data_IF_237529828228
#
_entry.id   IF_237529828228
#
_cell.length_a   1.000
_cell.length_b   1.000
_cell.length_c   1.000
_cell.angle_alpha   90.00
_cell.angle_beta   90.00
_cell.angle_gamma   90.00
#
_symmetry.space_group_name_H-M   'P 1'
#
loop_
_entity.id
_entity.type
_entity.pdbx_description
1 polymer ?
#
# COMPACT_ATOMS: atom_id res chain seq x y z
N UNK A 1 -2.84 19.54 -21.78
CA UNK A 1 -3.08 18.09 -21.79
C UNK A 1 -2.68 17.77 -22.68
N UNK A 2 -2.58 15.94 -22.59
CA UNK A 2 -2.35 15.30 -23.79
C UNK A 2 -3.49 13.92 -23.27
N UNK A 3 -4.76 14.12 -23.70
CA UNK A 3 -5.78 13.09 -23.60
C UNK A 3 -5.93 12.13 -24.51
N UNK A 4 -5.79 10.78 -24.09
CA UNK A 4 -6.15 9.64 -24.19
C UNK A 4 -6.94 8.83 -24.79
N UNK A 5 -7.49 8.14 -25.89
CA UNK A 5 -9.21 7.52 -25.52
C UNK A 5 -8.97 6.06 -25.63
N UNK A 6 -9.94 5.24 -24.55
CA UNK A 6 -9.87 4.01 -24.88
C UNK A 6 -8.57 3.04 -24.39
N UNK A 7 -7.88 3.17 -22.97
CA UNK A 7 -6.52 3.05 -22.80
C UNK A 7 -6.76 2.02 -22.28
N UNK A 8 -5.89 0.94 -22.64
CA UNK A 8 -5.54 -0.64 -21.39
C UNK A 8 -5.01 -0.16 -19.95
N UNK A 9 -5.38 -0.39 -19.23
CA UNK A 9 -5.17 -0.30 -17.83
C UNK A 9 -4.09 -0.89 -17.20
N UNK A 10 -3.84 -2.29 -18.35
CA UNK A 10 -3.11 -3.88 -18.04
C UNK A 10 -1.92 -3.07 -17.46
N UNK A 11 -0.89 -2.72 -18.22
CA UNK A 11 0.09 -2.00 -17.77
C UNK A 11 0.15 -0.50 -16.88
N UNK A 12 -0.75 -0.33 -16.42
CA UNK A 12 -0.61 1.02 -15.30
C UNK A 12 -1.00 -0.16 -13.73
N UNK A 13 -1.57 -1.06 -13.59
CA UNK A 13 -1.99 -1.63 -12.21
C UNK A 13 -1.10 -2.80 -12.23
N UNK A 14 -0.86 -3.48 -11.17
CA UNK A 14 -0.05 -4.66 -10.51
C UNK A 14 -1.02 -6.03 -10.67
N UNK A 15 -2.31 -6.02 -10.81
CA UNK A 15 -3.01 -7.29 -11.40
C UNK A 15 -3.26 -7.53 -13.17
N UNK A 16 -2.66 -6.68 -13.63
CA UNK A 16 -2.62 -6.76 -14.98
C UNK A 16 -3.92 -7.31 -15.68
N UNK A 17 -4.97 -6.44 -15.33
CA UNK A 17 -6.38 -7.09 -15.72
C UNK A 17 -6.37 -6.67 -17.34
N UNK A 18 -7.23 -6.96 -18.25
CA UNK A 18 -7.32 -5.99 -19.27
C UNK A 18 -8.67 -4.83 -18.93
N UNK A 19 -8.72 -4.13 -18.28
CA UNK A 19 -9.91 -2.98 -18.05
C UNK A 19 -9.62 -1.98 -18.81
N UNK A 20 -10.56 -1.10 -19.18
CA UNK A 20 -10.46 0.28 -20.54
C UNK A 20 -10.45 1.45 -19.24
N UNK A 21 -9.53 2.23 -19.32
CA UNK A 21 -10.24 3.88 -18.85
C UNK A 21 -10.57 4.89 -20.77
N UNK A 22 -12.40 5.32 -19.79
CA UNK A 22 -12.41 5.46 -21.47
C UNK A 22 -11.25 6.97 -21.83
N UNK A 23 -10.72 7.62 -20.74
CA UNK A 23 -10.05 8.37 -20.96
C UNK A 23 -8.62 8.48 -19.97
N UNK A 24 -7.19 8.72 -20.67
CA UNK A 24 -6.44 8.98 -19.65
C UNK A 24 -5.54 10.10 -20.16
N UNK A 25 -4.62 10.09 -18.96
CA UNK A 25 -3.87 11.22 -19.23
C UNK A 25 -2.58 11.01 -17.71
N UNK A 26 -1.53 11.01 -18.08
CA UNK A 26 -0.21 11.48 -17.52
C UNK A 26 -0.08 13.26 -16.98
N UNK A 27 0.22 13.20 -15.55
CA UNK A 27 0.57 14.70 -14.95
C UNK A 27 2.05 14.16 -14.53
N UNK A 28 3.21 15.35 -14.64
CA UNK A 28 4.53 15.69 -14.35
C UNK A 28 4.63 16.88 -13.52
N UNK A 29 3.84 17.39 -13.50
CA UNK A 29 3.54 19.15 -13.20
C UNK A 29 2.19 19.03 -12.37
N UNK A 30 2.27 20.36 -10.77
CA UNK A 30 1.32 20.16 -10.65
C UNK A 30 0.06 21.54 -11.74
N UNK A 31 0.46 22.31 -12.86
CA UNK A 31 -0.10 22.92 -13.68
C UNK A 31 -0.79 21.90 -14.67
N UNK A 32 -0.06 21.14 -14.69
CA UNK A 32 -1.16 19.91 -15.87
C UNK A 32 -1.94 19.30 -14.72
N UNK A 33 -1.74 18.73 -13.35
CA UNK A 33 -2.57 18.14 -12.50
C UNK A 33 -4.40 19.05 -12.57
N UNK A 34 -3.66 20.23 -12.28
CA UNK A 34 -5.30 21.12 -11.98
C UNK A 34 -6.06 21.21 -13.28
N UNK A 35 -4.64 21.31 -14.51
CA UNK A 35 -5.72 21.38 -15.87
C UNK A 35 -6.52 20.11 -16.42
N UNK A 36 -5.60 19.01 -16.02
CA UNK A 36 -6.48 17.94 -16.03
C UNK A 36 -8.17 17.40 -15.38
N UNK A 37 -7.90 18.32 -13.60
CA UNK A 37 -9.21 18.04 -12.78
C UNK A 37 -9.90 19.02 -13.68
N UNK A 38 -9.63 19.99 -13.74
CA UNK A 38 -10.39 21.39 -14.32
C UNK A 38 -11.49 20.93 -15.68
N UNK A 39 -10.58 20.25 -16.39
CA UNK A 39 -10.89 19.55 -17.76
C UNK A 39 -11.90 18.54 -17.21
N UNK A 40 -11.80 17.57 -16.34
CA UNK A 40 -12.84 16.66 -16.00
C UNK A 40 -13.91 16.92 -15.13
N UNK A 41 -14.23 18.14 -14.58
CA UNK A 41 -15.01 18.84 -13.71
C UNK A 41 -15.60 19.61 -15.17
N UNK A 42 -15.08 20.10 -16.16
CA UNK A 42 -15.75 21.22 -17.21
C UNK A 42 -16.74 20.32 -18.04
N UNK A 43 -16.20 18.94 -18.41
CA UNK A 43 -16.91 17.72 -19.28
C UNK A 43 -17.89 16.80 -18.51
N UNK A 44 -17.68 17.10 -17.14
CA UNK A 44 -18.95 16.32 -16.45
C UNK A 44 -17.94 15.01 -15.79
N UNK A 45 -16.87 14.06 -16.18
CA UNK A 45 -16.18 13.59 -16.05
C UNK A 45 -15.71 12.65 -14.68
N UNK A 46 -16.47 11.57 -14.29
CA UNK A 46 -15.29 11.59 -12.99
C UNK A 46 -13.94 11.15 -13.12
N UNK A 47 -13.39 11.21 -12.31
CA UNK A 47 -11.78 11.48 -12.49
C UNK A 47 -11.17 10.40 -11.29
N UNK A 48 -9.78 9.47 -11.73
CA UNK A 48 -9.39 8.78 -10.51
C UNK A 48 -7.95 9.46 -10.93
N UNK A 49 -7.53 9.44 -9.81
CA UNK A 49 -5.67 9.41 -9.50
C UNK A 49 -5.35 8.37 -9.13
N UNK A 50 -4.21 7.65 -10.29
CA UNK A 50 -3.52 6.43 -10.21
C UNK A 50 -1.88 6.91 -10.14
N UNK A 51 -1.37 6.22 -9.12
CA UNK A 51 0.17 6.24 -8.39
C UNK A 51 0.38 5.28 -9.43
N UNK A 52 1.31 4.32 -8.76
CA UNK A 52 2.25 2.74 -9.10
C UNK A 52 0.53 1.62 -9.92
N UNK A 53 -0.39 1.92 -9.07
CA UNK A 53 -1.35 0.99 -9.42
C UNK A 53 -1.32 -0.13 -8.84
N UNK A 54 -0.38 -0.68 -7.84
CA UNK A 54 -0.18 -1.93 -6.83
C UNK A 54 -0.74 -1.77 -5.63
N UNK A 55 -2.14 -1.02 -5.39
CA UNK A 55 -3.08 -1.70 -4.16
C UNK A 55 -4.26 -0.78 -5.30
N UNK A 56 -4.93 -1.40 -6.22
CA UNK A 56 -6.32 -1.08 -7.16
C UNK A 56 -6.35 -2.07 -8.15
N UNK A 57 -8.17 -2.89 -7.90
CA UNK A 57 -8.34 -3.70 -8.54
C UNK A 57 -9.33 -2.77 -9.60
N UNK A 58 -9.52 -3.37 -10.98
CA UNK A 58 -10.50 -2.64 -11.60
C UNK A 58 -10.86 -3.70 -12.63
N UNK A 59 -12.53 -3.92 -11.94
CA UNK A 59 -13.00 -4.87 -12.24
C UNK A 59 -13.92 -4.52 -13.63
N UNK A 60 -13.93 -3.57 -14.08
CA UNK A 60 -15.01 -3.23 -15.23
C UNK A 60 -14.17 -2.10 -15.87
N UNK A 61 -14.41 -1.72 -17.13
CA UNK A 61 -14.36 -0.68 -17.91
C UNK A 61 -14.62 0.92 -16.80
N UNK A 62 -13.23 1.85 -16.88
CA UNK A 62 -13.62 3.19 -16.12
C UNK A 62 -14.12 4.05 -17.00
N UNK A 63 -15.44 4.24 -17.05
CA UNK A 63 -16.32 5.58 -17.92
C UNK A 63 -15.78 6.97 -17.17
N UNK A 64 -14.64 7.32 -17.21
CA UNK A 64 -14.30 8.61 -16.66
C UNK A 64 -12.54 8.74 -16.95
N UNK A 65 -12.12 10.02 -16.36
CA UNK A 65 -10.56 10.39 -16.69
C UNK A 65 -9.75 9.43 -15.77
N UNK A 66 -8.82 9.00 -16.25
CA UNK A 66 -7.69 8.08 -15.07
C UNK A 66 -6.28 9.03 -15.52
N UNK A 67 -5.90 9.80 -14.52
CA UNK A 67 -5.05 10.57 -14.71
C UNK A 67 -3.53 9.65 -13.59
N UNK A 68 -2.54 9.33 -14.24
CA UNK A 68 -1.19 8.77 -13.94
C UNK A 68 -0.30 9.97 -13.04
N UNK A 69 -0.34 9.57 -12.29
CA UNK A 69 0.52 10.78 -11.11
C UNK A 69 2.09 10.66 -11.66
N UNK A 70 2.63 11.30 -12.44
CA UNK A 70 3.61 11.55 -12.67
C UNK A 70 4.95 12.68 -12.07
N UNK A 71 3.91 13.05 -11.08
CA UNK A 71 5.32 14.44 -10.71
C UNK A 71 6.45 13.53 -9.55
N UNK A 72 7.66 13.47 -10.35
CA UNK A 72 8.53 13.07 -9.59
C UNK A 72 9.99 13.76 -9.10
N UNK A 73 10.76 13.30 -8.52
CA UNK A 73 11.60 14.12 -7.91
C UNK A 73 12.07 14.09 -6.43
N UNK A 74 13.39 14.11 -5.95
CA UNK A 74 13.91 14.40 -4.45
C UNK A 74 14.68 15.25 -4.49
N UNK A 75 13.89 16.08 -3.97
CA UNK A 75 14.78 17.61 -3.23
C UNK A 75 15.01 17.58 -1.84
N UNK A 76 16.68 17.95 -1.16
CA UNK A 76 16.95 18.24 -0.38
C UNK A 76 16.77 19.55 0.02
N UNK A 77 15.85 19.73 0.95
CA UNK A 77 15.25 20.99 1.34
C UNK A 77 16.32 21.52 2.60
N UNK A 78 16.56 20.89 4.03
CA UNK A 78 17.40 20.93 4.63
C UNK A 78 18.57 19.75 4.99
N UNK A 79 19.42 19.81 5.43
CA UNK A 79 20.69 19.09 6.09
C UNK A 79 21.15 19.96 7.21
N UNK A 80 21.23 19.14 7.93
CA UNK A 80 22.06 19.43 9.39
C UNK A 80 23.36 17.84 10.00
N UNK A 81 23.92 18.11 10.97
CA UNK A 81 24.88 16.96 10.92
C UNK A 81 24.22 15.67 11.44
N UNK A 82 22.81 15.72 11.94
CA UNK A 82 22.32 14.26 12.47
C UNK A 82 21.14 14.59 11.75
N UNK A 83 20.28 15.22 10.78
CA UNK A 83 19.28 14.99 9.96
C UNK A 83 19.21 15.49 8.78
N UNK A 84 18.47 15.22 7.90
CA UNK A 84 17.87 15.47 6.60
C UNK A 84 16.46 15.92 6.22
N UNK A 85 15.93 16.91 5.46
CA UNK A 85 15.00 16.84 5.18
C UNK A 85 14.87 16.67 3.60
N UNK A 86 14.18 15.77 3.07
CA UNK A 86 13.69 16.10 1.63
C UNK A 86 12.29 16.09 1.17
N UNK A 87 12.16 16.65 0.17
CA UNK A 87 10.53 16.99 -0.56
C UNK A 87 10.63 15.77 -1.86
N UNK A 88 10.31 14.99 -1.88
CA UNK A 88 9.82 14.21 -2.59
C UNK A 88 8.35 13.97 -3.60
N UNK A 89 8.36 14.06 -4.40
CA UNK A 89 7.15 14.14 -5.54
C UNK A 89 6.15 12.91 -5.74
N UNK A 90 5.12 13.19 -5.66
CA UNK A 90 4.23 11.65 -5.57
C UNK A 90 4.25 10.69 -6.07
N UNK A 91 4.51 10.90 -7.79
CA UNK A 91 4.43 9.72 -8.55
C UNK A 91 5.91 9.07 -7.93
N UNK A 92 7.14 9.71 -7.67
CA UNK A 92 8.32 8.71 -7.78
C UNK A 92 8.29 7.35 -6.84
N UNK A 93 8.87 6.57 -7.39
CA UNK A 93 8.84 4.90 -7.22
C UNK A 93 9.27 4.78 -5.75
N UNK A 94 8.44 4.53 -4.44
CA UNK A 94 8.42 4.12 -2.94
C UNK A 94 9.38 3.39 -3.18
N UNK A 95 9.88 2.21 -3.45
CA UNK A 95 11.45 1.20 -3.49
C UNK A 95 12.88 2.26 -4.19
N UNK A 96 13.00 2.83 -5.20
CA UNK A 96 13.53 3.71 -5.18
C UNK A 96 14.31 4.99 -4.16
N UNK A 97 12.89 5.25 -4.08
CA UNK A 97 13.05 6.29 -2.74
C UNK A 97 13.64 5.71 -1.60
N UNK A 98 13.44 4.97 -1.03
CA UNK A 98 13.74 4.20 -0.08
C UNK A 98 15.32 3.73 -0.59
N UNK A 99 15.74 3.15 -1.11
CA UNK A 99 16.77 2.75 -1.95
C UNK A 99 17.82 3.62 -1.73
N UNK A 100 17.45 4.94 -2.57
CA UNK A 100 18.42 6.24 -2.45
C UNK A 100 18.45 6.73 -1.04
N UNK A 101 17.75 6.72 -0.12
CA UNK A 101 18.24 7.12 1.26
C UNK A 101 18.73 6.45 1.70
N UNK A 102 18.41 4.94 1.90
CA UNK A 102 19.80 3.53 2.20
C UNK A 102 21.01 3.64 1.77
N UNK A 103 21.06 4.12 0.64
CA UNK A 103 22.64 4.28 0.28
C UNK A 103 23.61 5.24 0.38
N UNK A 104 22.41 6.29 1.19
CA UNK A 104 23.05 7.77 2.03
C UNK A 104 23.31 7.49 3.28
N UNK A 105 23.06 6.42 3.87
CA UNK A 105 22.59 5.73 4.91
C UNK A 105 21.88 6.97 6.11
N UNK A 106 20.69 7.13 5.29
CA UNK A 106 19.54 8.39 6.18
C UNK A 106 18.59 7.26 6.19
N UNK A 107 18.48 6.87 7.86
CA UNK A 107 17.92 5.81 8.48
C UNK A 107 16.12 6.36 8.83
N UNK A 108 15.24 5.45 8.91
CA UNK A 108 14.14 5.67 9.31
C UNK A 108 13.04 5.00 8.41
N UNK A 109 13.47 4.41 6.92
CA UNK A 109 12.46 3.84 5.97
C UNK A 109 13.01 2.37 5.78
N UNK A 110 14.16 2.05 6.17
CA UNK A 110 14.80 0.59 5.82
C UNK A 110 13.80 -0.08 6.13
N UNK A 111 12.85 -0.40 6.87
CA UNK A 111 12.41 -1.34 7.50
C UNK A 111 11.06 -1.08 6.53
N UNK A 112 10.71 -0.12 5.58
CA UNK A 112 9.61 0.40 4.95
C UNK A 112 10.24 -0.78 2.99
N UNK A 113 11.59 -0.89 3.20
CA UNK A 113 12.01 -1.45 2.32
C UNK A 113 11.15 -2.62 1.09
N UNK A 114 11.15 -2.75 0.01
CA UNK A 114 10.75 -3.29 -1.32
C UNK A 114 9.12 -3.59 -0.99
N UNK A 115 8.25 -2.34 -0.40
CA UNK A 115 6.87 -2.21 -0.53
C UNK A 115 7.20 -1.42 -1.46
N UNK A 116 5.88 -1.96 -2.82
CA UNK A 116 5.58 -1.38 -3.77
C UNK A 116 5.09 -0.24 -4.01
N UNK A 117 4.63 0.65 -4.69
CA UNK A 117 3.91 1.76 -4.54
C UNK A 117 4.70 3.12 -5.05
N UNK A 118 3.99 4.00 -5.03
CA UNK A 118 4.33 5.16 -4.77
C UNK A 118 5.00 6.01 -3.91
N UNK A 119 5.02 7.15 -4.20
CA UNK A 119 5.77 8.27 -2.49
C UNK A 119 3.98 8.42 -2.44
N UNK A 120 3.66 9.49 -3.30
CA UNK A 120 2.12 9.86 -2.71
C UNK A 120 1.02 9.00 -1.99
N UNK A 121 1.69 7.66 -2.30
CA UNK A 121 0.38 6.60 -1.79
C UNK A 121 1.18 6.57 -0.54
N UNK A 122 2.12 6.58 -0.34
CA UNK A 122 2.51 5.96 1.02
C UNK A 122 2.14 6.38 2.33
N UNK A 123 1.63 8.22 2.46
CA UNK A 123 0.46 8.56 3.31
C UNK A 123 -0.50 8.39 3.61
N UNK A 124 -1.33 8.11 2.20
CA UNK A 124 -3.29 7.62 2.49
C UNK A 124 -3.61 6.15 2.93
N UNK A 125 -2.66 5.38 3.49
CA UNK A 125 -2.86 4.24 4.47
C UNK A 125 -1.81 4.03 5.58
N UNK A 126 -0.73 5.19 5.63
CA UNK A 126 0.05 5.54 6.53
C UNK A 126 0.89 3.93 6.47
N UNK A 127 1.28 3.59 5.19
CA UNK A 127 1.98 2.36 5.14
C UNK A 127 3.11 1.89 6.15
N UNK A 128 2.83 0.78 6.39
CA UNK A 128 3.78 0.20 7.91
C UNK A 128 4.32 -0.93 7.69
N UNK A 129 5.92 -1.50 7.76
CA UNK A 129 6.34 -2.88 8.38
C UNK A 129 7.34 -2.62 8.94
N UNK A 130 7.43 -4.15 9.98
CA UNK A 130 8.55 -4.46 10.52
C UNK A 130 8.68 -3.51 11.79
N UNK A 131 7.69 -2.65 12.43
CA UNK A 131 7.68 -2.00 13.21
C UNK A 131 7.91 -0.18 13.07
N UNK A 132 7.78 -0.06 11.70
CA UNK A 132 7.96 1.09 11.33
C UNK A 132 6.68 1.85 10.48
N UNK A 133 6.17 2.85 11.12
CA UNK A 133 5.08 3.72 9.88
C UNK A 133 5.42 5.08 9.34
N UNK A 134 5.11 4.82 8.44
CA UNK A 134 5.70 5.53 7.40
C UNK A 134 5.22 7.30 7.55
N UNK A 135 4.08 7.57 8.52
CA UNK A 135 3.88 8.97 9.10
C UNK A 135 4.67 9.29 10.30
N UNK A 136 5.35 8.45 10.72
CA UNK A 136 6.41 8.84 11.81
C UNK A 136 7.72 9.85 11.19
N UNK A 137 8.04 9.64 9.96
CA UNK A 137 9.00 10.11 9.15
C UNK A 137 8.62 11.03 8.33
N UNK A 138 7.13 11.43 7.92
CA UNK A 138 6.61 12.52 7.13
C UNK A 138 6.28 13.80 7.87
N UNK A 139 6.70 14.82 7.82
CA UNK A 139 6.97 15.97 8.49
C UNK A 139 5.70 16.51 7.49
N UNK A 140 5.24 16.66 6.76
CA UNK A 140 3.96 17.43 5.89
C UNK A 140 3.69 16.61 4.70
N UNK A 141 2.44 16.72 3.94
CA UNK A 141 1.94 16.25 2.78
C UNK A 141 1.69 17.90 2.06
N UNK A 142 2.35 17.78 0.73
CA UNK A 142 1.74 18.68 -0.45
C UNK A 142 0.60 18.31 -1.03
N UNK A 143 -0.86 19.03 -1.04
CA UNK A 143 -2.11 18.57 -1.78
C UNK A 143 -2.81 18.94 -2.17
N UNK A 144 -3.57 18.79 -3.22
CA UNK A 144 -4.51 20.09 -3.83
C UNK A 144 -5.52 19.55 -3.11
N UNK A 145 -6.56 20.57 -2.38
CA UNK A 145 -7.72 20.47 -1.88
C UNK A 145 -8.78 20.80 -2.67
N UNK A 146 -9.46 19.74 -3.54
CA UNK A 146 -10.22 19.61 -4.87
C UNK A 146 -11.41 20.76 -4.39
N UNK A 147 -12.06 20.36 -2.96
CA UNK A 147 -13.54 20.95 -2.57
C UNK A 147 -13.22 22.95 -2.60
N UNK A 148 -11.87 23.17 -1.66
CA UNK A 148 -11.01 24.73 -1.74
C UNK A 148 -10.57 24.89 -2.74
N UNK A 149 -10.36 24.16 -3.72
CA UNK A 149 -9.48 24.33 -5.22
C UNK A 149 -7.87 25.31 -4.76
N UNK A 150 -7.45 25.12 -3.71
CA UNK A 150 -6.36 25.21 -3.48
C UNK A 150 -5.40 23.83 -3.04
N UNK A 151 -3.94 25.05 -3.84
CA UNK A 151 -2.85 23.94 -2.90
C UNK A 151 -3.00 23.71 -1.08
N UNK A 152 -2.74 22.65 -0.64
CA UNK A 152 -2.20 23.04 0.55
C UNK A 152 -1.31 22.15 1.21
N UNK A 153 -0.82 22.49 2.46
CA UNK A 153 0.70 21.84 3.24
C UNK A 153 0.05 21.03 4.39
N UNK A 154 -0.53 19.73 4.33
CA UNK A 154 -1.03 19.28 5.50
C UNK A 154 0.17 18.98 6.35
N UNK A 155 0.09 19.67 7.50
CA UNK A 155 1.54 18.93 8.76
C UNK A 155 1.16 17.73 9.15
N UNK A 156 1.86 16.46 9.54
CA UNK A 156 1.92 15.56 10.17
C UNK A 156 1.00 15.50 11.05
N UNK A 157 0.86 16.27 12.10
CA UNK A 157 0.02 16.45 13.38
C UNK A 157 -1.69 16.40 12.48
N UNK A 158 -2.06 17.07 11.47
CA UNK A 158 -3.21 17.20 10.40
C UNK A 158 -3.39 15.96 9.58
N UNK A 159 -2.57 15.15 9.38
CA UNK A 159 -2.38 13.65 8.54
C UNK A 159 -3.68 12.88 9.22
N UNK A 160 -3.05 13.00 10.46
CA UNK A 160 -4.70 12.35 11.91
C UNK A 160 -3.80 10.69 11.05
N UNK A 161 -2.76 10.63 11.35
CA UNK A 161 -2.01 9.41 10.81
C UNK A 161 -2.41 8.04 11.54
N UNK A 162 -2.42 7.38 11.62
CA UNK A 162 -2.84 5.93 12.54
C UNK A 162 -3.28 4.47 12.02
N UNK A 163 -2.89 3.58 12.63
CA UNK A 163 -3.08 2.10 11.64
C UNK A 163 -3.85 2.24 10.87
N UNK A 164 -2.99 1.91 9.52
CA UNK A 164 -3.88 2.08 7.98
C UNK A 164 -4.68 2.70 7.66
N UNK A 165 -4.31 4.35 8.19
CA UNK A 165 -5.55 5.39 8.13
C UNK A 165 -4.90 6.52 8.19
N UNK A 166 -5.33 7.92 7.47
CA UNK A 166 -5.05 9.08 7.52
C UNK A 166 -6.30 9.78 6.91
N UNK A 167 -6.03 10.90 7.13
CA UNK A 167 -7.21 11.99 6.46
C UNK A 167 -7.14 11.83 5.00
N UNK A 168 -6.44 11.33 4.57
CA UNK A 168 -6.38 11.43 2.58
C UNK A 168 -7.32 9.93 2.49
N UNK A 169 -7.52 8.89 3.33
CA UNK A 169 -8.11 8.38 3.60
C UNK A 169 -9.55 8.23 3.87
N UNK A 170 -9.31 8.95 4.93
CA UNK A 170 -11.07 9.31 5.68
C UNK A 170 -11.64 10.14 4.15
N UNK A 171 -10.91 11.45 4.45
CA UNK A 171 -11.83 12.44 2.96
C UNK A 171 -11.17 12.31 1.37
N UNK A 172 -11.88 10.78 1.28
CA UNK A 172 -12.02 10.42 -0.05
C UNK A 172 -11.88 11.48 -1.13
N UNK A 173 -10.75 11.38 -2.14
CA UNK A 173 -10.46 12.40 -3.72
C UNK A 173 -11.01 13.87 -3.09
N UNK A 174 -10.86 13.81 -1.63
CA UNK A 174 -10.50 15.62 -1.63
C UNK A 174 -9.13 16.03 -1.51
N UNK A 175 -8.20 15.55 -0.92
CA UNK A 175 -6.86 15.84 -1.18
C UNK A 175 -6.12 14.99 -1.72
N UNK A 176 -5.11 15.87 -3.10
CA UNK A 176 -4.59 14.93 -4.10
C UNK A 176 -2.90 14.85 -3.92
N UNK A 177 -2.61 14.25 -3.36
CA UNK A 177 -0.97 14.58 -3.44
C UNK A 177 -0.71 14.58 -4.27
N UNK A 178 0.42 15.26 -4.09
CA UNK A 178 1.62 15.58 -5.02
C UNK A 178 3.00 15.86 -4.72
N UNK A 179 3.51 16.35 -3.30
CA UNK A 179 4.66 15.55 -2.73
C UNK A 179 4.91 15.52 -1.33
N UNK A 180 5.81 14.80 -0.83
CA UNK A 180 5.98 14.16 0.55
C UNK A 180 6.76 14.86 1.33
N UNK A 181 7.15 15.76 2.71
CA UNK A 181 8.54 15.96 3.23
C UNK A 181 8.48 15.16 4.38
N UNK A 182 10.05 14.38 3.71
CA UNK A 182 10.22 13.41 5.14
C UNK A 182 11.41 14.29 6.04
N UNK A 183 11.81 13.68 7.04
CA UNK A 183 12.60 13.53 8.05
C UNK A 183 13.01 12.70 8.54
N UNK A 184 14.31 12.37 7.82
CA UNK A 184 15.32 11.19 8.52
C UNK A 184 16.26 11.15 9.13
N UNK A 185 17.06 10.62 9.81
CA UNK A 185 17.80 10.64 10.60
C UNK A 185 19.20 9.96 10.06
N UNK A 186 20.64 10.84 10.49
CA UNK A 186 22.21 10.04 9.97
C UNK A 186 22.11 9.55 11.46
N UNK A 187 21.54 9.29 12.14
CA UNK A 187 22.07 7.96 13.31
C UNK A 187 20.85 7.94 13.86
N UNK A 188 20.08 7.07 13.01
CA UNK A 188 18.99 6.49 13.69
C UNK A 188 18.91 5.64 14.83
N UNK A 189 17.80 5.62 15.11
CA UNK A 189 17.66 4.30 15.98
C UNK A 189 17.19 3.27 15.32
N UNK A 190 17.82 1.98 15.10
CA UNK A 190 17.37 0.94 14.28
C UNK A 190 16.49 -0.12 14.67
N UNK A 191 15.50 -0.49 14.21
CA UNK A 191 14.40 -1.00 14.86
C UNK A 191 14.42 -2.93 14.15
N UNK A 192 15.41 -3.80 14.90
CA UNK A 192 15.26 -5.09 14.79
C UNK A 192 14.35 -5.98 15.49
N UNK A 193 13.51 -5.53 16.25
CA UNK A 193 12.95 -6.72 16.59
C UNK A 193 11.53 -6.90 16.47
N UNK A 194 11.76 -6.87 15.19
CA UNK A 194 10.10 -7.03 14.65
C UNK A 194 10.67 -8.16 13.34
N UNK A 195 9.27 -9.29 13.07
CA UNK A 195 9.44 -10.07 12.73
C UNK A 195 10.75 -11.03 12.52
N UNK A 196 11.14 -11.23 11.38
CA UNK A 196 12.79 -12.56 11.23
C UNK A 196 13.75 -11.45 10.91
N UNK A 197 13.67 -10.19 10.97
CA UNK A 197 14.98 -9.24 10.89
C UNK A 197 16.33 -9.82 11.72
N UNK A 198 15.57 -9.91 12.88
CA UNK A 198 16.40 -10.32 14.16
C UNK A 198 17.58 -11.49 13.93
N UNK A 199 16.50 -12.23 13.74
CA UNK A 199 17.38 -13.78 12.97
C UNK A 199 17.98 -13.66 11.96
N UNK A 200 17.41 -12.87 10.97
CA UNK A 200 18.42 -12.96 9.28
C UNK A 200 19.64 -12.34 9.71
N UNK A 201 19.78 -11.18 10.41
CA UNK A 201 21.13 -10.45 11.17
C UNK A 201 22.05 -11.58 11.78
N UNK A 202 21.37 -11.93 12.35
CA UNK A 202 22.38 -13.26 13.53
C UNK A 202 22.31 -14.52 12.58
N UNK A 203 22.06 -15.01 11.64
CA UNK A 203 22.14 -15.81 10.58
C UNK A 203 23.77 -15.40 9.91
N UNK A 204 23.54 -14.07 9.46
CA UNK A 204 24.67 -13.47 8.33
C UNK A 204 25.84 -13.14 9.38
N UNK A 205 25.67 -12.91 10.76
CA UNK A 205 26.98 -12.61 11.96
C UNK A 205 27.10 -10.86 11.96
N UNK A 206 25.44 -10.77 11.94
CA UNK A 206 25.86 -9.39 11.56
C UNK A 206 25.28 -8.91 13.17
N UNK A 207 26.57 -8.33 14.05
CA UNK A 207 26.17 -8.03 15.43
C UNK A 207 25.37 -6.12 15.54
N UNK A 208 26.40 -5.52 14.56
CA UNK A 208 25.98 -3.96 14.96
C UNK A 208 25.56 -3.90 13.53
N UNK A 209 24.22 -3.67 13.19
CA UNK A 209 23.19 -3.74 12.54
C UNK A 209 23.50 -1.98 11.51
N UNK A 210 23.42 -1.69 10.47
CA UNK A 210 23.34 -0.35 9.78
C UNK A 210 22.04 -0.56 9.25
N UNK A 211 21.86 0.78 8.50
CA UNK A 211 20.63 1.38 7.67
C UNK A 211 20.75 -0.09 6.41
N UNK A 212 22.10 -0.09 6.17
CA UNK A 212 21.62 -0.76 5.00
C UNK A 212 21.48 -2.11 5.24
N UNK A 213 22.32 -2.95 6.29
CA UNK A 213 21.47 -4.75 6.98
C UNK A 213 20.63 -4.74 7.20
N UNK A 214 19.34 -3.46 7.62
CA UNK A 214 18.32 -4.05 7.96
C UNK A 214 17.33 -4.45 6.59
N UNK A 215 18.03 -3.04 5.54
CA UNK A 215 17.04 -2.56 4.34
C UNK A 215 17.35 -4.25 3.90
N UNK A 216 18.41 -4.56 3.90
CA UNK A 216 19.02 -6.13 2.75
C UNK A 216 18.06 -6.97 3.70
N UNK A 217 18.09 -7.25 5.11
CA UNK A 217 17.41 -8.19 5.67
C UNK A 217 16.00 -8.05 4.95
N UNK A 218 15.78 -7.14 5.46
CA UNK A 218 14.06 -6.96 4.91
C UNK A 218 13.52 -7.15 3.45
N UNK A 219 14.67 -7.14 2.36
CA UNK A 219 14.54 -7.17 1.28
C UNK A 219 14.44 -8.96 1.42
N UNK A 220 15.42 -9.42 1.92
CA UNK A 220 15.58 -10.88 2.20
C UNK A 220 14.19 -11.50 1.99
N UNK A 221 13.61 -10.99 3.45
CA UNK A 221 12.44 -11.65 4.29
C UNK A 221 11.31 -11.32 3.03
N UNK A 222 11.53 -10.28 2.22
CA UNK A 222 10.14 -9.94 1.55
C UNK A 222 10.39 -10.80 0.24
N UNK A 223 11.16 -11.07 -0.35
CA UNK A 223 11.52 -11.48 -1.56
C UNK A 223 11.29 -13.25 -1.32
N UNK A 224 11.61 -13.53 -0.72
CA UNK A 224 11.15 -14.75 -0.21
C UNK A 224 9.70 -15.43 0.38
N UNK A 225 9.18 -14.35 0.68
CA UNK A 225 7.88 -14.47 0.87
C UNK A 225 6.58 -13.83 0.10
N UNK A 226 6.79 -12.46 -0.41
CA UNK A 226 5.96 -12.07 -1.43
C UNK A 226 6.25 -12.25 -2.83
N UNK A 227 5.25 -12.46 -3.59
CA UNK A 227 5.17 -12.58 -5.30
C UNK A 227 6.04 -11.32 -5.41
N UNK A 228 6.72 -11.37 -6.66
CA UNK A 228 6.93 -10.41 -7.43
C UNK A 228 5.98 -10.66 -8.23
N UNK A 229 5.98 -8.95 -8.22
CA UNK A 229 4.36 -8.43 -8.80
C UNK A 229 4.59 -8.28 -10.30
N UNK A 230 5.89 -8.23 -11.31
CA UNK A 230 6.52 -8.24 -11.94
C UNK A 230 6.45 -9.87 -13.10
N UNK A 231 6.46 -10.82 -12.16
CA UNK A 231 6.06 -12.05 -12.37
C UNK A 231 4.95 -12.65 -12.68
N UNK A 232 4.04 -12.45 -10.99
CA UNK A 232 3.17 -13.18 -11.13
C UNK A 232 2.14 -11.98 -10.18
N UNK A 233 1.25 -11.28 -11.23
CA UNK A 233 0.64 -10.44 -11.27
C UNK A 233 0.04 -10.33 -9.94
N UNK A 234 -0.19 -9.29 -8.71
CA UNK A 234 -0.87 -9.15 -7.73
C UNK A 234 -0.93 -7.89 -7.24
N UNK A 235 -1.28 -7.55 -6.18
CA UNK A 235 -1.67 -6.37 -5.42
C UNK A 235 -1.20 -6.33 -3.85
N UNK A 236 -0.66 -7.23 -3.55
CA UNK A 236 -0.15 -8.13 -2.07
C UNK A 236 -1.27 -8.20 -1.18
N UNK A 237 -0.85 -8.01 -0.13
CA UNK A 237 -2.47 -8.37 0.87
C UNK A 237 -3.25 -8.04 0.27
N UNK A 238 -4.38 -8.84 -0.11
CA UNK A 238 -5.82 -8.60 -0.41
C UNK A 238 -6.69 -8.00 0.47
N UNK A 239 -6.66 -8.84 1.60
CA UNK A 239 -7.42 -8.57 2.94
C UNK A 239 -6.77 -7.71 4.07
N UNK A 240 -7.36 -7.22 4.86
CA UNK A 240 -6.98 -6.67 6.01
C UNK A 240 -7.22 -7.87 7.30
N UNK A 241 -6.22 -7.64 8.58
CA UNK A 241 -6.67 -8.40 9.26
C UNK A 241 -7.94 -7.87 10.26
N UNK A 242 -8.89 -8.64 10.47
CA UNK A 242 -10.10 -8.14 10.95
C UNK A 242 -9.56 -7.86 12.48
N UNK A 243 -10.49 -7.24 13.48
CA UNK A 243 -10.76 -7.06 14.39
C UNK A 243 -11.84 -7.29 14.70
N UNK A 244 -11.69 -7.90 16.29
CA UNK A 244 -13.10 -8.80 16.89
C UNK A 244 -13.34 -8.23 18.36
N UNK A 245 -14.54 -8.40 18.84
CA UNK A 245 -14.14 -8.29 20.36
C UNK A 245 -14.05 -9.31 20.88
N UNK A 246 -13.49 -9.13 22.44
CA UNK A 246 -12.69 -10.08 22.93
C UNK A 246 -13.68 -11.42 23.85
N UNK A 247 -15.18 -10.54 23.74
CA UNK A 247 -15.99 -12.20 23.43
C UNK A 247 -16.60 -12.42 22.32
N UNK A 248 -16.31 -12.49 21.24
CA UNK A 248 -16.11 -13.28 19.67
C UNK A 248 -14.70 -13.88 19.46
N UNK A 249 -13.70 -13.46 20.29
CA UNK A 249 -12.86 -14.37 20.45
C UNK A 249 -12.82 -15.31 21.32
N UNK A 250 -13.06 -14.74 22.44
CA UNK A 250 -13.48 -16.44 23.73
C UNK A 250 -14.07 -16.98 22.90
N UNK A 251 -14.94 -16.52 22.34
CA UNK A 251 -15.66 -18.03 21.89
C UNK A 251 -15.12 -18.60 20.66
N UNK A 252 -14.45 -17.83 19.13
CA UNK A 252 -13.75 -18.89 18.78
C UNK A 252 -12.63 -19.21 18.69
N UNK A 253 -11.97 -19.05 20.01
CA UNK A 253 -10.56 -19.55 20.79
C UNK A 253 -10.82 -21.01 21.26
N UNK A 254 -12.11 -21.09 21.77
CA UNK A 254 -12.62 -22.40 22.28
C UNK A 254 -12.89 -23.30 21.38
N UNK A 255 -13.44 -22.83 20.05
CA UNK A 255 -13.76 -23.74 18.76
C UNK A 255 -12.86 -24.53 17.91
N UNK A 256 -11.57 -23.54 18.00
CA UNK A 256 -10.85 -23.24 16.89
C UNK A 256 -8.98 -22.66 17.77
N UNK A 257 -8.51 -23.79 18.74
CA UNK A 257 -7.27 -23.49 19.40
C UNK A 257 -6.61 -22.78 18.94
N UNK A 258 -5.93 -23.03 17.85
CA UNK A 258 -4.99 -22.67 17.03
C UNK A 258 -5.03 -21.52 16.45
N UNK A 259 -6.21 -20.63 16.50
CA UNK A 259 -6.40 -19.45 15.99
C UNK A 259 -5.22 -18.61 16.48
N UNK A 260 -5.02 -18.06 15.64
CA UNK A 260 -3.64 -16.34 15.61
C UNK A 260 -4.50 -15.17 15.99
N UNK A 261 -4.74 -15.27 17.09
CA UNK A 261 -4.82 -13.28 17.23
C UNK A 261 -3.91 -12.64 18.04
N UNK A 262 -3.95 -11.04 17.95
CA UNK A 262 -3.16 -10.60 18.90
C UNK A 262 -4.00 -9.45 19.45
N UNK A 263 -4.28 -9.07 20.91
CA UNK A 263 -4.72 -7.94 21.74
C UNK A 263 -4.50 -6.90 21.09
N UNK A 264 -5.31 -6.16 20.80
CA UNK A 264 -5.52 -4.80 20.15
C UNK A 264 -5.51 -3.99 21.59
N UNK A 265 -6.30 -3.75 22.22
CA UNK A 265 -6.79 -3.11 23.58
C UNK A 265 -7.32 -4.74 24.74
N UNK A 266 -8.18 -3.94 25.60
CA UNK A 266 -8.53 -4.83 26.70
C UNK A 266 -10.39 -5.13 26.28
N UNK A 267 -10.55 -4.49 24.82
CA UNK A 267 -12.29 -4.75 24.31
C UNK A 267 -11.95 -5.75 22.88
N UNK A 268 -10.33 -5.61 22.21
CA UNK A 268 -10.04 -6.02 20.63
C UNK A 268 -9.13 -7.03 20.76
N UNK A 269 -9.72 -7.65 19.83
CA UNK A 269 -8.34 -8.59 19.26
C UNK A 269 -8.24 -8.48 17.78
N UNK A 270 -7.39 -8.30 17.11
CA UNK A 270 -6.68 -8.35 15.53
C UNK A 270 -6.45 -9.77 15.31
N UNK A 271 -7.31 -10.32 14.59
CA UNK A 271 -7.53 -11.91 14.07
C UNK A 271 -6.14 -12.05 12.71
N UNK A 272 -5.52 -12.60 12.76
CA UNK A 272 -4.92 -13.26 11.27
C UNK A 272 -5.81 -13.39 10.42
N UNK A 273 -5.94 -12.87 9.18
CA UNK A 273 -6.77 -13.11 7.74
C UNK A 273 -6.10 -14.33 7.30
N UNK A 274 -5.26 -14.30 6.94
CA UNK A 274 -4.44 -15.28 6.48
C UNK A 274 -4.39 -16.56 7.27
N UNK A 275 -4.21 -16.81 8.44
CA UNK A 275 -5.06 -18.13 9.08
C UNK A 275 -6.60 -18.41 9.18
N UNK A 276 -7.70 -17.30 8.82
CA UNK A 276 -9.06 -17.55 8.45
C UNK A 276 -9.10 -17.94 7.45
N UNK A 277 -8.42 -17.95 6.49
CA UNK A 277 -8.23 -17.66 4.88
C UNK A 277 -7.52 -19.44 4.99
N UNK A 278 -6.91 -19.70 5.48
CA UNK A 278 -6.22 -21.24 5.41
C UNK A 278 -7.03 -22.21 6.18
N UNK A 279 -7.26 -21.94 7.69
CA UNK A 279 -8.51 -22.87 8.03
C UNK A 279 -10.25 -22.71 7.24
N UNK A 280 -9.79 -21.91 6.34
CA UNK A 280 -11.45 -22.13 5.40
C UNK A 280 -11.18 -22.97 4.36
N UNK A 281 -9.71 -23.39 4.37
CA UNK A 281 -9.60 -24.65 2.68
C UNK A 281 -9.19 -23.77 1.91
N UNK A 282 -8.86 -22.14 1.75
CA UNK A 282 -8.51 -21.64 0.59
C UNK A 282 -7.03 -21.79 0.13
N UNK A 283 -6.25 -22.22 0.77
CA UNK A 283 -4.96 -22.66 0.64
C UNK A 283 -4.49 -23.24 -0.45
N UNK A 284 -3.48 -22.59 -1.48
CA UNK A 284 -3.01 -23.48 -2.87
C UNK A 284 -4.56 -23.28 -3.80
N UNK A 285 -5.75 -23.40 -3.42
CA UNK A 285 -6.82 -22.86 -3.88
C UNK A 285 -6.68 -22.18 -5.72
N UNK A 286 -6.73 -22.91 -6.53
CA UNK A 286 -6.70 -21.64 -7.86
C UNK A 286 -7.95 -22.37 -8.47
N UNK A 287 -8.74 -21.00 -9.18
CA UNK A 287 -9.74 -20.99 -9.63
C UNK A 287 -9.93 -19.91 -10.70
N UNK A 288 -10.21 -20.30 -12.57
CA UNK A 288 -9.93 -19.30 -13.55
C UNK A 288 -9.25 -18.42 -13.54
N UNK A 289 -8.23 -19.31 -13.46
CA UNK A 289 -6.54 -18.31 -13.32
C UNK A 289 -6.37 -17.41 -12.35
N UNK A 290 -7.26 -17.94 -11.65
CA UNK A 290 -6.66 -16.87 -9.92
C UNK A 290 -6.55 -17.70 -9.09
N UNK A 291 -5.80 -17.47 -7.96
CA UNK A 291 -5.71 -18.42 -6.82
C UNK A 291 -5.04 -17.47 -5.69
N UNK A 292 -4.41 -18.21 -4.75
CA UNK A 292 -3.14 -17.88 -3.58
C UNK A 292 -2.22 -17.99 -4.14
N UNK A 293 -1.28 -16.95 -3.54
CA UNK A 293 0.45 -17.25 -3.56
C UNK A 293 0.66 -18.77 -2.28
N UNK A 294 1.35 -19.34 -2.74
CA UNK A 294 1.54 -20.82 -1.61
C UNK A 294 2.30 -20.64 -0.73
N UNK A 295 3.07 -19.53 -0.62
CA UNK A 295 4.18 -19.36 0.28
C UNK A 295 3.18 -18.11 1.66
N UNK A 296 2.02 -17.18 0.89
CA UNK A 296 1.12 -16.62 1.64
C UNK A 296 -0.20 -16.45 0.91
N UNK A 297 -1.12 -17.03 1.91
CA UNK A 297 -2.61 -17.42 2.17
C UNK A 297 -3.18 -15.47 1.59
N UNK A 298 -2.52 -14.42 2.19
CA UNK A 298 -3.73 -12.75 1.71
C UNK A 298 -3.23 -12.68 0.76
N UNK A 299 -2.24 -12.91 -0.52
CA UNK A 299 -2.05 -12.73 -1.96
C UNK A 299 -2.99 -13.46 -2.24
N UNK A 300 -4.24 -12.66 -3.14
CA UNK A 300 -4.27 -13.44 -4.24
C UNK A 300 -3.50 -12.49 -5.68
N UNK A 301 -3.34 -14.20 -6.66
CA UNK A 301 -2.53 -13.87 -7.39
C UNK A 301 -3.50 -14.40 -9.00
N UNK A 302 -3.04 -12.93 -9.75
CA UNK A 302 -3.81 -13.45 -11.30
C UNK A 302 -2.73 -14.10 -12.46
N UNK A 303 -2.87 -15.42 -12.49
CA UNK A 303 -2.01 -16.35 -13.27
C UNK A 303 -2.02 -15.84 -14.88
N UNK A 304 -3.02 -15.67 -15.38
CA UNK A 304 -3.97 -15.54 -16.75
C UNK A 304 -5.58 -15.01 -16.79
N UNK A 305 -6.04 -14.32 -15.73
CA UNK A 305 -7.39 -13.82 -15.83
C UNK A 305 -7.55 -12.55 -16.75
N UNK A 306 -8.01 -12.22 -17.83
CA UNK A 306 -8.12 -11.08 -18.13
C UNK A 306 -8.98 -9.96 -17.83
N UNK A 307 -9.80 -10.61 -17.05
CA UNK A 307 -11.35 -9.84 -16.26
C UNK A 307 -10.63 -9.01 -14.68
N UNK A 308 -10.50 -8.10 -14.23
CA UNK A 308 -10.79 -7.94 -12.88
C UNK A 308 -11.86 -8.31 -12.00
N UNK A 309 -13.02 -8.37 -13.04
CA UNK A 309 -14.24 -9.13 -11.96
C UNK A 309 -13.89 -10.92 -11.63
N UNK A 310 -13.20 -11.51 -12.53
CA UNK A 310 -12.53 -12.86 -12.08
C UNK A 310 -12.04 -12.72 -10.59
N UNK A 311 -11.05 -12.08 -10.33
CA UNK A 311 -10.46 -11.47 -9.45
C UNK A 311 -11.69 -11.32 -7.71
N UNK A 312 -12.15 -10.73 -8.39
CA UNK A 312 -13.47 -9.89 -7.12
C UNK A 312 -14.41 -11.02 -6.94
N UNK A 313 -14.91 -11.82 -7.88
CA UNK A 313 -15.59 -12.74 -7.51
C UNK A 313 -14.93 -14.21 -6.58
N UNK A 314 -13.25 -13.86 -7.01
CA UNK A 314 -12.97 -15.08 -6.11
C UNK A 314 -12.58 -14.45 -5.11
N UNK A 315 -12.46 -13.78 -4.48
CA UNK A 315 -12.72 -12.62 -3.31
C UNK A 315 -13.53 -12.65 -2.35
N UNK A 316 -14.66 -12.68 -2.93
CA UNK A 316 -16.16 -12.48 -2.67
C UNK A 316 -16.31 -13.93 -2.05
N UNK A 317 -16.10 -15.10 -2.34
CA UNK A 317 -15.85 -16.49 -2.51
C UNK A 317 -15.53 -16.66 -1.19
N UNK A 318 -14.10 -16.47 -0.89
CA UNK A 318 -13.44 -16.27 0.05
C UNK A 318 -13.84 -15.75 1.33
N UNK A 319 -14.46 -14.24 1.10
CA UNK A 319 -15.48 -13.62 2.21
C UNK A 319 -16.30 -14.12 2.48
N UNK A 320 -16.95 -14.77 1.74
CA UNK A 320 -18.45 -15.27 2.54
C UNK A 320 -17.80 -16.74 3.28
N UNK A 321 -17.08 -17.44 2.57
CA UNK A 321 -16.79 -18.68 3.09
C UNK A 321 -15.82 -18.56 4.57
N UNK A 322 -15.41 -17.72 5.16
CA UNK A 322 -14.47 -17.12 6.34
C UNK A 322 -15.85 -16.46 7.22
N UNK A 323 -16.70 -16.04 6.50
CA UNK A 323 -18.04 -15.44 6.89
C UNK A 323 -19.09 -16.82 8.01
N UNK A 324 -18.89 -17.67 6.97
CA UNK A 324 -19.96 -18.62 7.20
C UNK A 324 -19.11 -19.50 8.51
N UNK A 325 -18.51 -19.92 8.36
CA UNK A 325 -16.99 -20.85 9.00
C UNK A 325 -16.87 -19.90 10.37
N UNK A 326 -16.74 -18.60 10.64
CA UNK A 326 -16.17 -17.87 11.84
C UNK A 326 -16.87 -16.64 12.48
N UNK A 327 -17.94 -16.47 11.33
CA UNK A 327 -19.22 -15.23 11.66
C UNK A 327 -17.65 -14.02 11.53
N UNK A 328 -16.74 -14.17 10.92
CA UNK A 328 -15.93 -13.09 10.44
C UNK A 328 -15.64 -12.24 9.22
N UNK A 329 -16.33 -11.23 9.27
CA UNK A 329 -16.52 -10.64 8.36
C UNK A 329 -14.73 -10.15 7.84
N UNK A 330 -14.58 -10.62 6.75
CA UNK A 330 -12.97 -10.05 5.84
C UNK A 330 -13.38 -8.42 5.39
N UNK A 331 -12.43 -7.39 5.39
CA UNK A 331 -12.28 -6.53 4.18
C UNK A 331 -11.48 -6.67 3.34
N UNK A 332 -11.87 -5.70 2.36
CA UNK A 332 -10.54 -5.74 1.23
C UNK A 332 -9.62 -4.60 1.48
N UNK A 333 -8.44 -5.06 1.77
CA UNK A 333 -7.45 -4.05 1.62
C UNK A 333 -7.20 -3.12 0.60
N UNK A 334 -7.14 -3.83 -0.63
CA UNK A 334 -7.15 -3.02 -2.32
C UNK A 334 -8.36 -2.15 -2.37
N UNK A 335 -7.97 -1.01 -2.91
CA UNK A 335 -9.27 -0.36 -3.85
C UNK A 335 -9.73 -1.13 -4.74
N UNK A 336 -11.14 -1.31 -4.90
CA UNK A 336 -11.93 -1.81 -5.47
C UNK A 336 -12.76 -0.83 -6.82
N UNK A 337 -12.73 -0.83 -8.32
CA UNK A 337 -13.29 0.45 -8.95
C UNK A 337 -13.23 -0.27 -10.10
#
# INVERSE_FOLDING_TARGET
>A
MKLQKNISLKPYHSFACEEIASLFTSVDTKDALIEAIDWANNNNQPYLILGSGTNILFTKQFNGLVIKMEITGIQKLQETSSEILLQVGAGENWTHFVSYCVQKSWGGLENLSLIPGSVGAAPIKNISAYGVEVGEHIVSVDAFDTIKKQWVTITQQDCAFGYRTSIFKKEVNRYIVCAVQFKLSKQPLLRTDFGAIKSVLHDRGIINPSVESIASAVINIRSNQWPDSKKIANAGSFFNNPSITTTQFDHLILQFPSLKAYPIDDHTYKIDAGWLIEASGWKGVTKNHVGFYQDQAMVIVNYSATKGQTILNFSEEIMQSVLIKFGVNLESAISIV
#
